data_IF_417958099811
#
_entry.id   IF_417958099811
#
_cell.length_a   1.000
_cell.length_b   1.000
_cell.length_c   1.000
_cell.angle_alpha   90.00
_cell.angle_beta   90.00
_cell.angle_gamma   90.00
#
_symmetry.space_group_name_H-M   'P 1'
#
loop_
_entity.id
_entity.type
_entity.pdbx_description
1 polymer ?
#
# COMPACT_ATOMS: atom_id res chain seq x y z
N UNK A 1 6.27 -28.14 15.86
CA UNK A 1 5.50 -28.64 14.93
C UNK A 1 5.40 -27.20 14.31
N UNK A 2 6.82 -26.98 13.54
CA UNK A 2 6.97 -25.72 13.11
C UNK A 2 6.93 -26.21 11.29
N UNK A 3 6.09 -25.09 10.53
CA UNK A 3 6.46 -25.29 9.33
C UNK A 3 5.02 -24.43 8.69
N UNK A 4 4.15 -23.72 9.28
CA UNK A 4 3.35 -23.10 8.37
C UNK A 4 4.12 -21.65 8.34
N UNK A 5 5.09 -22.02 7.72
CA UNK A 5 5.88 -20.43 6.77
C UNK A 5 5.33 -20.04 5.80
N UNK A 6 4.77 -19.19 6.11
CA UNK A 6 3.38 -18.17 4.82
C UNK A 6 3.60 -18.49 3.11
N UNK A 7 3.59 -19.50 2.57
CA UNK A 7 3.76 -20.03 1.25
C UNK A 7 2.81 -19.20 0.25
N UNK A 8 2.59 -17.92 0.96
CA UNK A 8 1.96 -16.65 -0.78
C UNK A 8 2.96 -16.08 -0.98
N UNK A 9 3.99 -16.17 -0.86
CA UNK A 9 5.14 -15.15 -1.81
C UNK A 9 4.63 -15.22 -2.70
N UNK A 10 3.56 -14.74 -3.71
CA UNK A 10 3.41 -14.09 -4.85
C UNK A 10 4.31 -12.80 -5.58
N UNK A 11 4.58 -13.04 -6.28
CA UNK A 11 5.97 -12.57 -6.74
C UNK A 11 6.23 -11.20 -6.94
N UNK A 12 6.11 -10.07 -5.75
CA UNK A 12 6.57 -8.57 -5.90
C UNK A 12 7.62 -8.45 -6.90
N UNK A 13 8.55 -9.21 -6.67
CA UNK A 13 9.61 -8.75 -7.66
C UNK A 13 9.22 -9.33 -9.56
N UNK A 14 8.48 -10.05 -9.80
CA UNK A 14 8.35 -10.09 -11.58
C UNK A 14 7.49 -9.06 -11.95
N UNK A 15 6.94 -8.44 -11.07
CA UNK A 15 6.10 -7.51 -11.50
C UNK A 15 7.05 -6.13 -11.42
N UNK A 16 7.99 -5.70 -11.04
CA UNK A 16 8.84 -4.52 -11.38
C UNK A 16 10.21 -4.53 -12.47
N UNK A 17 10.32 -6.08 -12.94
CA UNK A 17 11.08 -6.10 -14.16
C UNK A 17 10.35 -5.91 -15.44
N UNK A 18 8.99 -6.31 -15.89
CA UNK A 18 8.31 -6.78 -16.77
C UNK A 18 7.60 -4.97 -16.88
N UNK A 19 7.67 -3.95 -16.06
CA UNK A 19 6.82 -2.83 -16.33
C UNK A 19 7.09 -1.83 -17.39
N UNK A 20 8.31 -1.00 -17.46
CA UNK A 20 8.31 -0.41 -18.42
C UNK A 20 7.37 -0.09 -19.81
N UNK A 21 7.75 -1.63 -20.56
CA UNK A 21 7.40 -1.82 -21.62
C UNK A 21 6.37 -1.86 -22.04
N UNK A 22 5.34 -2.43 -20.53
CA UNK A 22 3.20 -2.25 -20.72
C UNK A 22 2.92 -0.95 -20.44
N UNK A 23 4.05 0.05 -19.95
CA UNK A 23 3.85 1.69 -19.42
C UNK A 23 3.54 2.40 -21.27
N UNK A 24 5.02 1.82 -21.66
CA UNK A 24 4.89 2.10 -22.96
C UNK A 24 3.78 1.80 -24.41
N UNK A 25 3.47 0.57 -23.94
CA UNK A 25 2.73 -0.15 -25.02
C UNK A 25 0.81 0.80 -24.40
N UNK A 26 0.71 0.92 -22.89
CA UNK A 26 -0.81 1.74 -23.15
C UNK A 26 -0.72 3.04 -23.68
N UNK A 27 1.00 3.79 -23.54
CA UNK A 27 0.57 5.03 -23.82
C UNK A 27 0.48 5.23 -25.14
N UNK A 28 1.11 3.47 -25.78
CA UNK A 28 0.91 3.86 -27.15
C UNK A 28 -0.51 3.49 -27.87
N UNK A 29 -1.33 2.31 -27.16
CA UNK A 29 -2.78 2.44 -27.21
C UNK A 29 -3.68 3.82 -27.17
N UNK A 30 -3.06 4.39 -26.11
CA UNK A 30 -3.99 5.63 -25.37
C UNK A 30 -3.55 6.84 -26.98
N UNK A 31 -2.25 7.03 -27.35
CA UNK A 31 -2.03 7.83 -28.59
C UNK A 31 -3.29 7.52 -29.90
N UNK A 32 -2.70 5.96 -30.07
CA UNK A 32 -3.67 5.29 -31.07
C UNK A 32 -5.23 5.71 -31.02
N UNK A 33 -5.52 5.66 -29.75
CA UNK A 33 -7.28 6.01 -29.81
C UNK A 33 -7.66 7.23 -29.92
N UNK A 34 -6.67 8.06 -28.99
CA UNK A 34 -6.56 9.90 -29.41
C UNK A 34 -6.63 10.11 -30.79
N UNK A 35 -5.90 9.68 -31.71
CA UNK A 35 -5.90 10.00 -33.23
C UNK A 35 -7.15 9.26 -33.62
N UNK A 36 -7.29 8.10 -33.35
CA UNK A 36 -8.81 7.21 -33.97
C UNK A 36 -10.13 8.15 -33.41
N UNK A 37 -10.24 8.67 -32.50
CA UNK A 37 -11.55 9.40 -31.56
C UNK A 37 -11.09 10.86 -32.78
N UNK A 38 -9.93 11.40 -32.62
CA UNK A 38 -10.01 12.97 -33.44
C UNK A 38 -10.32 12.40 -34.70
N UNK A 39 -9.79 11.97 -35.24
CA UNK A 39 -10.18 11.10 -36.56
C UNK A 39 -12.15 10.91 -36.95
N UNK A 40 -12.58 10.27 -35.98
CA UNK A 40 -14.15 10.12 -35.99
C UNK A 40 -14.90 11.55 -35.68
N UNK A 41 -14.65 12.84 -35.57
CA UNK A 41 -15.26 13.75 -35.41
C UNK A 41 -15.12 14.01 -33.66
N UNK A 42 -14.70 12.81 -33.08
CA UNK A 42 -14.94 12.75 -31.42
C UNK A 42 -14.09 13.26 -30.53
N UNK A 43 -14.63 13.53 -29.45
CA UNK A 43 -13.65 14.36 -28.16
C UNK A 43 -12.05 13.43 -27.85
N UNK A 44 -10.97 13.11 -28.80
CA UNK A 44 -10.39 12.51 -28.73
C UNK A 44 -9.17 12.58 -26.93
N UNK A 45 -9.65 13.85 -26.23
CA UNK A 45 -8.69 13.64 -25.12
C UNK A 45 -9.64 12.89 -24.03
N UNK A 46 -11.16 12.78 -24.23
CA UNK A 46 -12.27 11.84 -23.65
C UNK A 46 -11.72 10.63 -23.63
N UNK A 47 -11.57 10.47 -24.64
CA UNK A 47 -11.06 8.69 -25.03
C UNK A 47 -9.75 8.29 -23.99
N UNK A 48 -9.17 9.19 -24.90
CA UNK A 48 -7.89 8.83 -24.23
C UNK A 48 -8.02 9.13 -22.73
N UNK A 49 -8.39 9.52 -22.05
CA UNK A 49 -8.59 9.38 -20.75
C UNK A 49 -9.11 8.19 -20.56
N UNK A 50 -10.56 7.69 -20.65
CA UNK A 50 -11.15 6.18 -20.34
C UNK A 50 -9.74 5.25 -20.59
N UNK A 51 -9.50 5.31 -21.45
CA UNK A 51 -7.58 4.28 -21.85
C UNK A 51 -6.93 4.24 -20.45
N UNK A 52 -6.45 5.37 -20.72
CA UNK A 52 -5.39 5.50 -18.83
C UNK A 52 -5.72 5.62 -17.79
N UNK A 53 -6.92 5.89 -17.55
CA UNK A 53 -7.93 5.73 -16.19
C UNK A 53 -7.97 4.54 -15.26
N UNK A 54 -7.77 3.26 -16.18
CA UNK A 54 -8.03 1.58 -14.84
C UNK A 54 -6.30 2.16 -14.96
N UNK A 55 -5.48 2.51 -15.72
CA UNK A 55 -3.87 2.13 -15.10
C UNK A 55 -3.53 2.77 -14.06
N UNK A 56 -4.30 4.53 -14.00
CA UNK A 56 -3.92 5.38 -12.97
C UNK A 56 -4.54 4.64 -12.16
N UNK A 57 -5.96 4.37 -11.76
CA UNK A 57 -6.77 4.07 -10.60
C UNK A 57 -6.04 2.70 -10.19
N UNK A 58 -5.09 1.79 -10.83
CA UNK A 58 -4.18 0.81 -9.94
C UNK A 58 -3.61 1.02 -9.36
N UNK A 59 -2.36 1.90 -10.07
CA UNK A 59 -1.26 2.50 -8.96
C UNK A 59 -1.56 3.44 -7.84
N UNK A 60 -2.80 4.16 -8.05
CA UNK A 60 -3.57 4.61 -6.88
C UNK A 60 -4.06 3.20 -5.98
N UNK A 61 -4.51 2.67 -6.06
CA UNK A 61 -5.02 1.52 -5.34
C UNK A 61 -3.95 0.55 -4.32
N UNK A 62 -2.41 0.47 -5.55
CA UNK A 62 -1.24 -0.19 -4.58
C UNK A 62 -0.80 0.86 -3.93
N UNK A 63 -0.86 2.05 -4.22
CA UNK A 63 0.05 3.21 -3.35
C UNK A 63 -1.00 3.17 -2.06
N UNK A 64 -2.44 2.94 -2.02
CA UNK A 64 -2.93 3.28 -0.49
C UNK A 64 -3.19 1.73 0.03
N UNK A 65 -2.80 0.45 -0.62
CA UNK A 65 -2.81 -0.64 0.38
C UNK A 65 -1.23 -0.27 1.01
N UNK A 66 -0.39 -0.25 0.43
CA UNK A 66 0.94 0.40 1.03
C UNK A 66 1.05 1.36 2.19
N UNK A 67 0.35 2.30 1.74
CA UNK A 67 0.18 3.50 3.08
C UNK A 67 -0.78 2.96 4.11
N UNK A 68 -1.59 2.35 3.77
CA UNK A 68 -2.93 1.53 4.60
C UNK A 68 -2.50 0.85 5.34
N UNK A 69 -1.08 -0.16 5.13
CA UNK A 69 -0.34 -1.02 6.06
C UNK A 69 0.52 -0.36 6.80
N UNK A 70 1.33 0.94 6.40
CA UNK A 70 1.95 1.60 7.36
C UNK A 70 1.39 2.40 8.29
N UNK A 71 0.24 2.65 7.94
CA UNK A 71 -0.45 3.75 9.07
C UNK A 71 -1.45 2.46 10.30
N UNK A 72 -1.56 1.37 9.68
CA UNK A 72 -1.81 0.45 10.43
C UNK A 72 -0.60 -0.12 11.77
N UNK A 73 -0.48 1.16 12.72
CA UNK A 73 -0.22 0.94 13.78
C UNK A 73 -1.16 0.43 14.53
N UNK A 74 -0.58 -0.99 15.12
CA UNK A 74 -1.69 -2.13 15.76
C UNK A 74 -2.28 -1.53 17.17
N UNK A 75 -3.19 -1.50 17.38
CA UNK A 75 -3.32 -1.10 18.37
C UNK A 75 -3.40 -1.78 19.52
N UNK A 76 -2.35 -3.27 19.38
CA UNK A 76 -1.57 -3.63 20.00
C UNK A 76 -0.51 -3.22 20.63
N UNK A 77 0.20 -1.76 19.81
CA UNK A 77 1.63 -1.14 20.08
C UNK A 77 1.29 -0.01 20.81
N UNK A 78 -0.25 0.44 21.25
CA UNK A 78 -0.51 1.91 21.53
C UNK A 78 -0.50 1.46 23.04
N UNK A 79 -1.47 0.43 23.39
CA UNK A 79 -1.01 0.26 25.28
C UNK A 79 0.37 0.24 25.65
N UNK A 80 0.72 -0.76 25.04
CA UNK A 80 3.02 -0.68 25.27
C UNK A 80 3.23 0.43 25.27
N UNK A 81 2.69 1.62 24.05
CA UNK A 81 2.92 2.96 23.86
C UNK A 81 3.05 4.28 25.10
N UNK A 82 1.74 3.57 25.33
CA UNK A 82 1.30 4.48 26.52
C UNK A 82 2.07 4.24 28.07
N UNK A 83 1.83 2.98 28.14
CA UNK A 83 2.59 2.65 29.38
C UNK A 83 4.74 2.94 29.54
N UNK A 84 5.20 2.88 28.04
CA UNK A 84 6.46 3.52 28.03
C UNK A 84 6.45 4.96 28.47
N UNK A 85 5.61 5.51 27.82
CA UNK A 85 5.48 6.99 28.14
C UNK A 85 5.32 7.23 29.78
N UNK A 86 4.28 6.90 30.21
CA UNK A 86 4.49 7.07 31.51
C UNK A 86 5.01 6.39 32.44
N UNK A 87 6.25 5.73 32.01
CA UNK A 87 7.35 5.24 32.84
C UNK A 87 8.50 6.25 32.74
N UNK A 88 8.63 6.80 31.42
CA UNK A 88 9.42 7.77 31.02
C UNK A 88 9.24 8.89 31.90
N UNK A 89 7.99 9.45 32.25
CA UNK A 89 7.36 10.58 32.95
C UNK A 89 8.01 10.81 33.80
N UNK A 90 7.99 9.49 34.55
CA UNK A 90 8.35 8.65 36.14
C UNK A 90 6.86 8.88 36.79
N UNK A 91 5.39 8.70 35.87
CA UNK A 91 4.55 8.84 36.04
C UNK A 91 4.00 7.03 37.27
N UNK A 92 4.85 6.50 36.58
CA UNK A 92 5.04 4.97 36.90
C UNK A 92 6.14 4.53 37.54
N UNK A 93 6.26 3.52 38.82
CA UNK A 93 7.19 2.87 38.75
C UNK A 93 7.85 1.47 37.74
N UNK A 94 9.28 1.49 37.99
CA UNK A 94 9.74 0.37 37.70
C UNK A 94 9.03 -1.24 37.89
N UNK A 95 8.38 -1.43 38.63
CA UNK A 95 7.72 -2.54 39.32
C UNK A 95 6.06 -2.65 38.99
N UNK A 96 5.39 -1.47 38.84
CA UNK A 96 4.29 -1.13 38.01
C UNK A 96 4.76 -1.35 36.46
N UNK A 97 5.57 -0.71 35.85
CA UNK A 97 5.66 -1.29 34.62
C UNK A 97 6.00 -2.23 34.10
N UNK A 98 6.61 -3.27 34.73
CA UNK A 98 6.97 -4.45 34.77
C UNK A 98 5.85 -5.55 34.52
N UNK A 99 5.27 -5.29 35.79
CA UNK A 99 3.83 -6.00 36.07
C UNK A 99 2.44 -5.52 34.99
N UNK A 100 2.62 -4.66 34.46
CA UNK A 100 1.85 -4.39 33.24
C UNK A 100 1.62 -4.41 32.15
N UNK A 101 2.94 -4.65 31.63
CA UNK A 101 4.38 -5.04 30.69
C UNK A 101 3.77 -6.34 30.22
N UNK A 102 3.97 -7.61 31.49
CA UNK A 102 3.89 -9.13 31.63
C UNK A 102 2.10 -9.58 30.98
N UNK A 103 1.24 -8.23 31.59
CA UNK A 103 -0.12 -8.45 31.55
C UNK A 103 -0.82 -8.37 29.81
N UNK A 104 0.11 -7.36 28.95
CA UNK A 104 -0.08 -6.74 27.53
C UNK A 104 0.54 -8.01 26.92
N UNK A 105 1.46 -8.58 27.26
CA UNK A 105 2.31 -9.76 26.41
C UNK A 105 1.81 -10.83 26.38
N UNK A 106 0.73 -11.28 27.10
CA UNK A 106 -0.02 -12.05 27.64
C UNK A 106 -1.27 -12.26 26.51
#
# INVERSE_FOLDING_TARGET
>A
MDGFMHQFGYPFGFFYGFNIFWWIIFLAIGYLVYQDANKRGMNGPLWFILVILPMVGLIFLLIYIVIRETSGKSERDEPMYILKERYARGEISEEEFKRMKEELEK
#
